data_IF_312125853231
#
_entry.id   IF_312125853231
#
_cell.length_a   1.000
_cell.length_b   1.000
_cell.length_c   1.000
_cell.angle_alpha   90.00
_cell.angle_beta   90.00
_cell.angle_gamma   90.00
#
_symmetry.space_group_name_H-M   'P 1'
#
loop_
_entity.id
_entity.type
_entity.pdbx_description
1 polymer ?
#
# COMPACT_ATOMS: atom_id res chain seq x y z
N UNK A 1 -7.78 4.26 -28.35
CA UNK A 1 -6.93 4.19 -27.88
C UNK A 1 -7.35 4.49 -26.52
N UNK A 2 -7.92 3.45 -25.94
CA UNK A 2 -7.64 3.94 -24.48
C UNK A 2 -7.44 2.44 -23.23
N UNK A 3 -6.11 1.82 -23.24
CA UNK A 3 -6.21 0.38 -23.30
C UNK A 3 -4.97 -0.06 -22.67
N UNK A 4 -3.96 0.94 -22.47
CA UNK A 4 -2.47 0.33 -22.24
C UNK A 4 -1.88 0.85 -20.62
N UNK A 5 -2.68 1.76 -20.18
CA UNK A 5 -2.27 2.47 -19.24
C UNK A 5 -2.90 2.07 -17.86
N UNK A 6 -3.56 0.74 -17.93
CA UNK A 6 -4.25 0.37 -16.41
C UNK A 6 -3.52 -1.35 -16.65
N UNK A 7 -3.00 -1.72 -17.78
CA UNK A 7 -1.62 -3.44 -17.39
C UNK A 7 -0.82 -2.81 -16.83
N UNK A 8 0.01 -1.54 -17.00
CA UNK A 8 0.92 -1.20 -16.76
C UNK A 8 0.88 -1.06 -15.40
N UNK A 9 0.03 -0.39 -14.91
CA UNK A 9 -0.25 0.23 -13.38
C UNK A 9 -0.50 -0.97 -12.80
N UNK A 10 -1.35 -2.31 -13.04
CA UNK A 10 -1.17 -3.37 -12.32
C UNK A 10 0.09 -4.48 -12.12
N UNK A 11 0.68 -4.38 -13.34
CA UNK A 11 2.06 -5.23 -13.14
C UNK A 11 3.06 -4.47 -12.28
N UNK A 12 3.08 -3.14 -12.32
CA UNK A 12 3.94 -2.83 -11.13
C UNK A 12 3.21 -2.60 -9.39
N UNK A 13 2.06 -3.09 -9.27
CA UNK A 13 1.65 -3.26 -8.38
C UNK A 13 2.34 -4.75 -7.69
N UNK A 14 3.03 -5.64 -8.46
CA UNK A 14 3.62 -6.99 -8.12
C UNK A 14 4.86 -7.05 -7.66
N UNK A 15 5.72 -5.76 -8.22
CA UNK A 15 6.83 -5.75 -7.53
C UNK A 15 6.83 -5.61 -6.07
N UNK A 16 6.73 -6.58 -5.18
CA UNK A 16 6.70 -6.01 -3.56
C UNK A 16 7.97 -5.87 -3.31
N UNK A 17 9.06 -6.53 -3.76
CA UNK A 17 10.75 -6.32 -3.58
C UNK A 17 11.56 -4.82 -3.39
N UNK A 18 10.40 -4.18 -3.95
CA UNK A 18 11.48 -2.81 -4.25
C UNK A 18 11.25 -1.56 -3.48
N UNK A 19 9.96 -1.58 -2.40
CA UNK A 19 9.47 -1.00 -1.63
C UNK A 19 9.99 -1.12 0.01
N UNK A 20 10.32 0.19 0.51
CA UNK A 20 10.88 0.06 1.68
C UNK A 20 9.77 0.10 3.11
N UNK A 21 9.61 -0.07 4.06
CA UNK A 21 9.10 0.33 4.83
C UNK A 21 9.38 2.16 5.54
N UNK A 22 7.85 2.22 6.10
CA UNK A 22 7.68 3.63 6.03
C UNK A 22 8.61 4.28 7.46
N UNK A 23 8.84 4.76 7.74
CA UNK A 23 10.55 5.51 8.61
C UNK A 23 9.88 6.59 9.23
N UNK A 24 9.36 6.29 10.67
CA UNK A 24 8.86 7.41 11.42
C UNK A 24 9.89 8.58 11.93
N UNK A 25 10.78 8.87 11.40
CA UNK A 25 11.91 10.10 11.66
C UNK A 25 12.23 10.23 10.62
N UNK A 26 12.42 9.23 9.27
CA UNK A 26 12.60 10.16 8.06
C UNK A 26 11.54 10.84 7.02
N UNK A 27 10.57 9.93 7.11
CA UNK A 27 9.25 10.09 6.19
C UNK A 27 8.59 11.79 6.19
N UNK A 28 8.37 11.98 5.26
CA UNK A 28 7.43 13.17 5.81
C UNK A 28 6.41 12.90 6.20
N UNK A 29 5.36 13.64 7.20
CA UNK A 29 4.56 13.40 7.99
C UNK A 29 2.84 12.80 7.01
N UNK A 30 3.10 13.67 6.08
CA UNK A 30 2.37 12.99 4.81
C UNK A 30 2.19 12.07 4.60
N UNK A 31 3.47 11.16 4.00
CA UNK A 31 3.64 9.97 4.13
C UNK A 31 3.37 8.83 5.58
N UNK A 32 3.40 9.26 6.62
CA UNK A 32 3.21 9.10 7.70
C UNK A 32 1.90 8.63 8.08
N UNK A 33 1.36 9.28 7.70
CA UNK A 33 0.03 9.97 8.35
C UNK A 33 -0.90 8.88 7.05
N UNK A 34 -0.50 9.18 5.93
CA UNK A 34 -1.25 8.40 4.85
C UNK A 34 -0.84 6.79 5.35
N UNK A 35 0.05 6.53 5.59
CA UNK A 35 0.14 5.04 6.07
C UNK A 35 -0.18 4.29 7.01
N UNK A 36 -0.81 5.28 8.09
CA UNK A 36 -1.45 4.76 9.18
C UNK A 36 -2.89 4.80 9.19
N UNK A 37 -3.13 5.80 7.73
CA UNK A 37 -4.76 5.22 7.61
C UNK A 37 -4.73 4.28 6.74
N UNK A 38 -3.96 4.09 5.54
CA UNK A 38 -4.23 2.71 5.40
C UNK A 38 -4.26 1.70 5.81
N UNK A 39 -2.91 1.16 7.05
CA UNK A 39 -3.27 0.41 7.70
C UNK A 39 -4.54 -0.39 8.50
N UNK A 40 -5.22 1.11 9.26
CA UNK A 40 -6.74 1.59 9.31
C UNK A 40 -7.59 0.59 8.76
N UNK A 41 -7.46 1.56 7.68
CA UNK A 41 -8.46 0.88 5.98
C UNK A 41 -8.31 -0.23 6.54
N UNK A 42 -7.00 -1.48 6.01
CA UNK A 42 -6.85 -2.84 5.89
C UNK A 42 -7.49 -3.66 7.16
N UNK A 43 -6.94 -2.86 8.30
CA UNK A 43 -7.34 -3.94 9.39
C UNK A 43 -9.14 -4.00 9.27
N UNK A 44 -10.00 -2.50 9.00
CA UNK A 44 -11.00 -2.65 8.84
C UNK A 44 -11.73 -3.65 8.12
N UNK A 45 -10.94 -3.61 6.80
CA UNK A 45 -12.09 -5.03 5.64
C UNK A 45 -11.34 -6.51 6.48
N UNK A 46 -10.66 -6.19 6.74
CA UNK A 46 -10.12 -7.93 7.68
C UNK A 46 -11.57 -7.85 8.67
N UNK A 47 -11.52 -6.96 9.44
CA UNK A 47 -12.35 -6.99 10.46
C UNK A 47 -13.56 -7.42 9.97
N UNK A 48 -14.30 -7.16 8.79
CA UNK A 48 -15.43 -7.03 8.06
C UNK A 48 -15.18 -8.43 7.26
N UNK A 49 -14.44 -9.26 7.57
CA UNK A 49 -14.63 -10.69 7.13
C UNK A 49 -13.93 -10.45 5.40
N UNK A 50 -13.40 -9.92 4.90
CA UNK A 50 -12.84 -9.72 3.83
C UNK A 50 -11.57 -10.91 3.84
N UNK A 51 -11.44 -11.65 2.70
CA UNK A 51 -10.31 -12.65 2.67
C UNK A 51 -8.76 -11.64 2.67
N UNK A 52 -7.87 -11.90 3.41
CA UNK A 52 -6.86 -11.22 3.30
C UNK A 52 -6.06 -11.50 1.92
N UNK A 53 -5.96 -12.17 1.14
CA UNK A 53 -5.19 -12.56 -0.05
C UNK A 53 -6.27 -11.77 -1.25
N UNK A 54 -7.35 -11.09 -1.05
CA UNK A 54 -8.24 -9.80 -1.43
C UNK A 54 -7.73 -8.43 -1.13
N UNK A 55 -7.19 -7.92 -0.44
CA UNK A 55 -6.39 -7.00 -0.04
C UNK A 55 -5.72 -6.48 -0.14
N UNK A 56 -5.94 -5.67 -1.39
CA UNK A 56 -4.62 -4.66 -1.57
C UNK A 56 -5.08 -3.38 -1.83
N UNK A 57 -4.45 -1.72 -0.87
CA UNK A 57 -5.24 -0.42 -1.07
C UNK A 57 -3.83 0.14 -1.23
N UNK A 58 -3.68 0.76 -2.12
CA UNK A 58 -2.65 1.86 -2.42
C UNK A 58 -3.06 3.21 -2.51
N UNK A 59 -2.37 4.33 -2.22
CA UNK A 59 -2.26 5.86 -2.21
C UNK A 59 -0.77 6.40 -3.04
N UNK A 60 -1.33 7.07 -4.23
CA UNK A 60 -0.58 7.97 -4.41
C UNK A 60 -0.38 9.42 -3.48
N UNK A 61 0.86 9.81 -3.27
CA UNK A 61 0.35 10.92 -2.60
C UNK A 61 2.19 12.09 -2.36
N UNK A 62 2.59 12.77 -2.97
CA UNK A 62 3.29 13.95 -3.58
C UNK A 62 4.14 12.65 -4.31
N UNK A 63 5.10 12.83 -4.47
CA UNK A 63 6.34 11.62 -5.48
C UNK A 63 6.61 10.19 -4.88
N UNK A 64 5.63 9.50 -3.73
CA UNK A 64 5.56 8.74 -2.98
C UNK A 64 4.35 7.51 -3.38
N UNK A 65 4.33 6.56 -3.60
CA UNK A 65 3.15 5.54 -4.01
C UNK A 65 3.15 4.59 -2.72
N UNK A 66 2.25 4.42 -1.79
CA UNK A 66 1.99 3.42 -0.66
C UNK A 66 1.25 2.36 -0.93
N UNK A 67 1.64 1.20 -0.52
CA UNK A 67 1.07 0.01 -1.15
C UNK A 67 0.91 -0.79 0.58
N UNK A 68 -0.26 -1.28 0.94
CA UNK A 68 -0.86 -2.08 2.26
C UNK A 68 -1.45 -3.03 1.81
N UNK A 69 -1.00 -4.18 1.99
CA UNK A 69 -1.33 -5.31 2.73
C UNK A 69 -1.61 -6.20 3.88
N UNK A 70 -2.27 -7.08 3.84
CA UNK A 70 -1.97 -8.01 5.06
C UNK A 70 -0.87 -8.63 4.57
N UNK A 71 -0.48 -9.16 5.91
CA UNK A 71 0.66 -10.21 5.91
C UNK A 71 0.31 -11.85 6.36
N UNK A 72 1.48 -12.55 6.12
CA UNK A 72 1.09 -13.84 7.01
C UNK A 72 0.54 -14.31 8.27
N UNK A 73 0.95 -12.98 9.14
CA UNK A 73 0.61 -13.12 10.35
C UNK A 73 -0.13 -12.71 11.00
N UNK A 74 -1.28 -12.20 9.87
CA UNK A 74 -2.63 -11.19 10.25
C UNK A 74 -2.20 -10.05 10.68
N UNK A 75 -0.84 -9.51 10.88
CA UNK A 75 -0.82 -8.01 10.64
C UNK A 75 -0.92 -7.03 9.58
N UNK A 76 -0.63 -5.90 9.12
CA UNK A 76 -0.88 -5.12 7.71
C UNK A 76 0.67 -4.73 7.83
N UNK A 77 1.28 -4.84 6.45
CA UNK A 77 2.46 -4.46 5.78
C UNK A 77 2.06 -3.01 5.31
N UNK A 78 2.67 -1.93 5.23
CA UNK A 78 2.57 -0.40 4.64
C UNK A 78 4.33 -0.53 3.81
N UNK A 79 3.84 -0.64 2.47
CA UNK A 79 5.51 -0.15 2.07
C UNK A 79 5.46 1.12 1.23
N UNK A 80 6.20 1.79 1.20
CA UNK A 80 6.77 2.74 0.31
C UNK A 80 7.77 3.01 -0.93
N UNK A 81 7.34 3.62 -2.09
CA UNK A 81 7.55 3.28 -3.44
C UNK A 81 8.37 4.83 -3.84
N UNK A 82 9.44 5.30 -3.52
CA UNK A 82 9.53 6.64 -4.39
C UNK A 82 9.55 6.60 -5.49
N UNK A 83 8.69 7.57 -6.55
CA UNK A 83 8.82 7.89 -7.83
C UNK A 83 10.45 8.01 -8.50
#
# INVERSE_FOLDING_TARGET
MIGNATETAFANLIAPESGRAVDPFADPEVVRLTAVNLELAVKNLMTASTPPECIVLTADICSHRLVARPTADGDVSVLVFDE
#
